data_IF_117694800969
#
_entry.id   IF_117694800969
#
_cell.length_a   1.000
_cell.length_b   1.000
_cell.length_c   1.000
_cell.angle_alpha   90.00
_cell.angle_beta   90.00
_cell.angle_gamma   90.00
#
_symmetry.space_group_name_H-M   'P 1'
#
loop_
_entity.id
_entity.type
_entity.pdbx_description
1 polymer ?
#
# COMPACT_ATOMS: atom_id res chain seq x y z
N UNK A 1 11.67 -11.87 -29.16
CA UNK A 1 10.27 -10.64 -28.94
C UNK A 1 9.17 -12.05 -29.00
N UNK A 2 8.16 -11.62 -27.85
CA UNK A 2 7.08 -12.81 -27.56
C UNK A 2 5.94 -12.36 -28.51
N UNK A 3 5.68 -13.56 -28.69
CA UNK A 3 4.47 -13.47 -29.43
C UNK A 3 3.02 -13.56 -28.75
N UNK A 4 1.96 -13.12 -29.94
CA UNK A 4 0.08 -13.25 -29.16
C UNK A 4 0.21 -14.37 -28.86
N UNK A 5 0.57 -15.60 -29.78
CA UNK A 5 0.20 -16.90 -29.45
C UNK A 5 1.42 -17.27 -28.02
N UNK A 6 2.10 -17.26 -27.97
CA UNK A 6 3.07 -17.65 -27.00
C UNK A 6 2.70 -16.87 -25.39
N UNK A 7 2.30 -15.57 -25.22
CA UNK A 7 1.51 -15.12 -24.52
C UNK A 7 0.39 -15.50 -23.83
N UNK A 8 -0.64 -16.10 -24.95
CA UNK A 8 -2.01 -17.10 -24.65
C UNK A 8 -1.51 -18.24 -24.05
N UNK A 9 -0.66 -19.09 -24.57
CA UNK A 9 0.21 -20.41 -24.13
C UNK A 9 0.79 -19.86 -22.31
N UNK A 10 1.33 -19.06 -22.46
CA UNK A 10 1.53 -18.70 -20.91
C UNK A 10 0.49 -18.66 -19.74
N UNK A 11 -0.38 -17.50 -20.29
CA UNK A 11 -1.96 -17.40 -19.79
C UNK A 11 -2.39 -18.47 -19.26
N UNK A 12 -2.83 -19.56 -20.31
CA UNK A 12 -3.42 -20.81 -19.81
C UNK A 12 -2.27 -21.66 -18.98
N UNK A 13 -1.16 -21.58 -19.16
CA UNK A 13 -0.76 -22.40 -18.00
C UNK A 13 -0.74 -21.74 -16.41
N UNK A 14 -0.39 -20.26 -16.69
CA UNK A 14 -0.71 -19.83 -15.18
C UNK A 14 -2.63 -20.15 -14.38
N UNK A 15 -3.29 -19.90 -15.38
CA UNK A 15 -4.85 -20.55 -15.11
C UNK A 15 -4.72 -21.89 -14.24
N UNK A 16 -3.97 -22.66 -15.47
CA UNK A 16 -4.22 -24.20 -15.05
C UNK A 16 -3.36 -24.48 -13.85
N UNK A 17 -2.43 -24.01 -13.06
CA UNK A 17 -2.17 -23.67 -11.58
C UNK A 17 -2.72 -23.14 -10.66
N UNK A 18 -3.63 -21.87 -10.77
CA UNK A 18 -4.55 -21.67 -10.37
C UNK A 18 -6.01 -22.34 -9.90
N UNK A 19 -6.36 -22.73 -11.16
CA UNK A 19 -7.76 -23.66 -10.91
C UNK A 19 -7.48 -25.02 -10.04
N UNK A 20 -6.23 -25.65 -10.56
CA UNK A 20 -5.78 -27.29 -10.30
C UNK A 20 -5.85 -26.91 -8.48
N UNK A 21 -5.17 -25.93 -8.33
CA UNK A 21 -5.02 -25.97 -6.67
C UNK A 21 -6.42 -25.74 -6.12
N UNK A 22 -7.05 -24.29 -6.32
CA UNK A 22 -8.55 -24.09 -6.28
C UNK A 22 -9.55 -25.27 -5.93
N UNK A 23 -9.50 -26.64 -7.07
CA UNK A 23 -10.25 -27.29 -7.30
C UNK A 23 -9.83 -28.33 -6.19
N UNK A 24 -8.35 -29.21 -5.87
CA UNK A 24 -7.98 -29.79 -4.92
C UNK A 24 -8.28 -29.43 -3.39
N UNK A 25 -8.38 -27.84 -3.13
CA UNK A 25 -8.64 -27.27 -1.99
C UNK A 25 -10.25 -27.33 -1.77
N UNK A 26 -10.92 -27.62 -2.41
CA UNK A 26 -12.21 -27.01 -2.21
C UNK A 26 -12.48 -25.71 -2.33
N UNK A 27 -12.13 -24.86 -2.90
CA UNK A 27 -12.07 -23.08 -2.84
C UNK A 27 -12.73 -22.62 -3.86
N UNK A 28 -13.48 -21.46 -3.72
CA UNK A 28 -14.34 -21.48 -4.94
C UNK A 28 -13.54 -20.44 -5.64
N UNK A 29 -13.92 -20.79 -7.03
CA UNK A 29 -13.60 -19.63 -8.15
C UNK A 29 -13.89 -18.64 -8.20
N UNK A 30 -12.60 -17.31 -8.53
CA UNK A 30 -12.97 -16.23 -8.41
C UNK A 30 -13.79 -15.88 -9.83
N UNK A 31 -14.79 -15.02 -9.73
CA UNK A 31 -15.92 -14.66 -10.27
C UNK A 31 -16.17 -13.23 -10.64
N UNK A 32 -17.04 -12.54 -10.96
CA UNK A 32 -17.61 -11.18 -11.02
C UNK A 32 -18.90 -11.09 -9.77
N UNK A 33 -19.58 -11.94 -9.46
CA UNK A 33 -20.21 -12.02 -8.55
C UNK A 33 -19.98 -11.41 -7.20
N UNK A 34 -21.24 -11.07 -6.84
CA UNK A 34 -20.82 -10.10 -5.13
C UNK A 34 -20.32 -10.90 -3.97
N UNK A 35 -20.21 -12.02 -4.33
CA UNK A 35 -19.65 -13.07 -2.86
C UNK A 35 -18.61 -13.48 -3.88
N UNK A 36 -17.90 -13.68 -4.81
CA UNK A 36 -16.59 -13.93 -5.02
C UNK A 36 -15.56 -13.50 -4.08
N UNK A 37 -14.67 -14.72 -3.99
CA UNK A 37 -13.59 -14.41 -2.79
C UNK A 37 -13.08 -13.25 -3.41
N UNK A 38 -12.62 -11.70 -2.18
CA UNK A 38 -11.75 -10.76 -2.11
C UNK A 38 -10.56 -11.05 -2.70
N UNK A 39 -9.86 -12.24 -1.85
CA UNK A 39 -8.23 -12.31 -2.68
C UNK A 39 -7.99 -14.08 -2.91
N UNK A 40 -7.06 -14.41 -4.10
CA UNK A 40 -6.72 -15.87 -3.72
C UNK A 40 -5.72 -16.03 -2.60
N UNK A 41 -5.97 -17.43 -2.51
CA UNK A 41 -5.16 -18.12 -1.71
C UNK A 41 -3.83 -17.29 -1.61
N UNK A 42 -2.83 -17.39 -0.01
CA UNK A 42 -1.78 -16.72 -0.06
C UNK A 42 -0.98 -17.63 -0.17
N UNK A 43 -1.44 -19.11 -0.91
CA UNK A 43 -0.11 -20.25 -1.06
C UNK A 43 1.13 -19.21 -2.29
N UNK A 44 2.12 -19.92 -1.88
CA UNK A 44 3.15 -18.65 -2.63
C UNK A 44 3.20 -19.41 -4.61
N UNK A 45 2.79 -20.74 -4.53
CA UNK A 45 2.36 -21.25 -6.27
C UNK A 45 1.40 -20.21 -7.12
N UNK A 46 0.49 -20.11 -5.99
CA UNK A 46 -0.57 -19.49 -6.64
C UNK A 46 -0.82 -17.61 -6.96
N UNK A 47 0.05 -17.27 -6.00
CA UNK A 47 0.70 -15.58 -6.18
C UNK A 47 1.36 -15.37 -6.75
N UNK A 48 2.56 -16.87 -6.99
CA UNK A 48 3.47 -16.52 -8.50
C UNK A 48 2.41 -16.54 -9.60
N UNK A 49 1.47 -17.88 -9.67
CA UNK A 49 0.96 -17.82 -10.82
C UNK A 49 -0.08 -16.65 -11.32
N UNK A 50 -0.78 -16.27 -9.92
CA UNK A 50 -1.65 -14.47 -10.14
C UNK A 50 -0.84 -13.46 -10.80
N UNK A 51 0.62 -13.51 -10.21
CA UNK A 51 1.37 -12.51 -10.89
C UNK A 51 1.78 -12.37 -12.22
N UNK A 52 2.34 -13.88 -12.60
CA UNK A 52 2.63 -13.94 -13.63
C UNK A 52 1.14 -14.03 -15.03
N UNK A 53 0.10 -14.05 -14.57
CA UNK A 53 -1.13 -14.39 -15.26
C UNK A 53 -1.72 -12.78 -15.56
N UNK A 54 -1.60 -12.02 -14.88
CA UNK A 54 -1.61 -10.59 -14.62
C UNK A 54 -1.04 -10.20 -15.76
N UNK A 55 0.56 -10.30 -15.85
CA UNK A 55 1.42 -9.43 -16.27
C UNK A 55 1.36 -10.21 -18.01
N UNK A 56 1.19 -11.43 -17.95
CA UNK A 56 1.03 -11.79 -19.35
C UNK A 56 -0.35 -11.26 -19.51
N UNK A 57 -1.24 -11.39 -19.49
CA UNK A 57 -2.76 -10.72 -19.78
C UNK A 57 -2.51 -9.31 -20.42
N UNK A 58 -2.17 -8.20 -19.71
CA UNK A 58 -1.53 -7.45 -19.50
C UNK A 58 -0.78 -6.86 -21.31
N UNK A 59 0.40 -7.59 -21.27
CA UNK A 59 1.16 -8.12 -22.36
C UNK A 59 0.69 -8.08 -23.43
N UNK A 60 -0.12 -9.27 -23.49
CA UNK A 60 -0.87 -9.11 -24.44
C UNK A 60 -2.20 -8.61 -24.50
N UNK A 61 -3.22 -8.02 -24.34
CA UNK A 61 -3.46 -6.48 -24.10
C UNK A 61 -3.27 -5.92 -24.85
N UNK A 62 -2.03 -5.11 -24.41
CA UNK A 62 -0.90 -4.00 -24.66
C UNK A 62 -0.51 -4.31 -26.66
N UNK A 63 -0.34 -5.90 -27.08
CA UNK A 63 0.16 -6.16 -27.79
C UNK A 63 -0.91 -6.39 -29.08
N UNK A 64 -2.15 -6.41 -28.78
CA UNK A 64 -3.32 -6.81 -29.60
C UNK A 64 -3.86 -5.24 -29.87
N UNK A 65 -3.53 -4.25 -28.84
CA UNK A 65 -4.40 -2.91 -29.23
C UNK A 65 -4.01 -2.27 -29.84
N UNK A 66 -2.77 -2.83 -30.61
CA UNK A 66 -1.30 -2.16 -31.20
C UNK A 66 -0.40 -0.48 -30.81
N UNK A 67 0.71 -0.19 -31.38
CA UNK A 67 1.61 0.87 -30.88
C UNK A 67 0.37 2.42 -30.73
N UNK A 68 -0.19 2.32 -31.83
CA UNK A 68 -0.64 3.61 -32.21
C UNK A 68 -2.12 3.90 -31.45
N UNK A 69 -3.37 2.73 -31.05
CA UNK A 69 -3.99 3.30 -30.33
C UNK A 69 -3.55 3.00 -29.06
N UNK A 70 -2.70 2.02 -28.60
CA UNK A 70 -2.14 2.12 -27.36
C UNK A 70 -1.94 3.54 -26.77
N UNK A 71 -1.31 4.39 -27.78
CA UNK A 71 -0.83 5.98 -27.28
C UNK A 71 -2.48 6.94 -27.01
N UNK A 72 -3.03 5.99 -28.01
CA UNK A 72 -4.57 6.92 -28.07
C UNK A 72 -5.67 7.13 -27.21
N UNK A 73 -6.00 5.73 -26.64
CA UNK A 73 -6.48 4.83 -25.42
C UNK A 73 -5.93 5.48 -24.46
N UNK A 74 -4.67 5.58 -23.36
CA UNK A 74 -4.45 5.89 -22.79
C UNK A 74 -4.27 7.02 -22.62
N UNK A 75 -3.79 8.27 -23.46
CA UNK A 75 -4.27 9.68 -23.38
C UNK A 75 -6.07 9.51 -23.38
N UNK A 76 -6.55 9.23 -23.98
CA UNK A 76 -8.10 9.38 -23.81
C UNK A 76 -8.64 8.90 -22.65
N UNK A 77 -8.42 7.22 -22.08
CA UNK A 77 -9.20 6.61 -21.18
C UNK A 77 -8.79 6.94 -19.56
N UNK A 78 -7.76 6.87 -19.36
CA UNK A 78 -7.12 6.72 -18.05
C UNK A 78 -7.93 7.76 -16.81
N UNK A 79 -7.89 9.00 -17.52
CA UNK A 79 -8.59 10.27 -17.07
C UNK A 79 -9.78 9.99 -16.57
N UNK A 80 -10.29 9.46 -17.48
CA UNK A 80 -12.05 8.99 -16.97
C UNK A 80 -12.41 7.62 -16.22
N UNK A 81 -11.08 6.68 -15.72
CA UNK A 81 -11.37 5.68 -14.73
C UNK A 81 -11.35 6.71 -13.73
N UNK A 82 -10.19 7.13 -13.25
CA UNK A 82 -9.64 7.91 -12.10
C UNK A 82 -11.08 9.13 -11.70
N UNK A 83 -11.66 9.59 -12.37
CA UNK A 83 -13.05 10.34 -12.58
C UNK A 83 -14.14 9.58 -12.13
N UNK A 84 -14.13 8.48 -12.97
CA UNK A 84 -15.53 7.49 -12.40
C UNK A 84 -15.72 7.08 -10.86
N UNK A 85 -14.56 6.52 -10.66
CA UNK A 85 -14.10 6.28 -9.11
C UNK A 85 -14.42 7.13 -7.85
N UNK A 86 -14.15 8.41 -8.76
CA UNK A 86 -14.47 9.60 -8.00
C UNK A 86 -16.35 9.88 -7.61
N UNK A 87 -16.50 9.68 -8.52
CA UNK A 87 -18.16 10.04 -8.64
C UNK A 87 -18.77 8.94 -8.25
N UNK A 88 -18.34 7.61 -8.02
CA UNK A 88 -18.75 6.70 -7.36
C UNK A 88 -18.85 6.50 -5.85
N UNK A 89 -17.71 7.29 -5.67
CA UNK A 89 -17.43 7.87 -4.12
C UNK A 89 -18.24 8.98 -3.14
N UNK A 90 -18.07 9.77 -4.08
CA UNK A 90 -18.67 11.22 -3.89
C UNK A 90 -20.13 11.14 -3.63
N UNK A 91 -20.83 9.96 -4.76
CA UNK A 91 -22.10 10.56 -4.53
C UNK A 91 -22.85 8.83 -3.90
N UNK A 92 -21.66 8.10 -3.28
CA UNK A 92 -22.02 7.08 -2.35
C UNK A 92 -22.72 6.02 -3.09
N UNK A 93 -22.50 5.88 -4.29
CA UNK A 93 -23.28 4.71 -5.56
C UNK A 93 -23.18 3.37 -4.79
N UNK A 94 -21.73 3.23 -4.36
CA UNK A 94 -21.40 1.80 -3.75
C UNK A 94 -22.43 1.46 -2.87
N UNK A 95 -23.15 2.74 -1.58
CA UNK A 95 -24.13 2.01 -0.75
C UNK A 95 -25.58 2.46 -1.12
N UNK A 96 -25.54 3.35 -2.20
CA UNK A 96 -27.10 3.33 -3.02
C UNK A 96 -27.29 2.05 -3.67
N UNK A 97 -26.18 1.29 -4.51
CA UNK A 97 -27.09 0.20 -4.69
C UNK A 97 -27.15 -1.20 -3.91
N UNK A 98 -27.92 -1.86 -3.58
CA UNK A 98 -28.35 -2.69 -2.58
C UNK A 98 -27.50 -3.86 -3.55
N UNK A 99 -26.65 -4.76 -2.34
CA UNK A 99 -25.95 -5.67 -2.53
C UNK A 99 -25.92 -6.91 -3.32
N UNK A 100 -27.00 -7.41 -3.07
CA UNK A 100 -27.74 -8.76 -3.53
C UNK A 100 -28.88 -8.58 -4.38
N UNK A 101 -29.22 -6.85 -4.95
CA UNK A 101 -30.67 -6.82 -5.51
C UNK A 101 -30.28 -5.97 -6.71
N UNK A 102 -30.48 -5.81 -7.66
CA UNK A 102 -30.76 -4.71 -9.17
C UNK A 102 -31.29 -3.73 -8.81
N UNK A 103 -30.96 -2.63 -8.78
CA UNK A 103 -31.77 -1.54 -8.72
C UNK A 103 -32.17 -0.59 -9.93
N UNK A 104 -33.03 0.31 -10.33
CA UNK A 104 -33.35 0.53 -11.57
C UNK A 104 -32.90 1.76 -11.30
N UNK A 105 -32.45 2.22 -12.91
CA UNK A 105 -31.73 3.91 -12.66
C UNK A 105 -32.61 5.02 -12.25
N UNK A 106 -33.63 4.90 -12.39
CA UNK A 106 -34.68 5.90 -11.78
C UNK A 106 -34.59 5.92 -10.31
N UNK A 107 -34.82 4.80 -9.68
CA UNK A 107 -34.47 4.46 -7.86
C UNK A 107 -33.31 5.18 -7.51
N UNK A 108 -31.66 4.61 -8.32
CA UNK A 108 -30.12 5.15 -7.66
C UNK A 108 -30.60 6.72 -8.11
N UNK A 109 -31.14 7.14 -9.38
CA UNK A 109 -30.98 8.56 -9.29
C UNK A 109 -31.29 9.43 -8.27
N UNK A 110 -32.70 8.69 -8.05
CA UNK A 110 -33.24 9.35 -6.87
C UNK A 110 -32.08 9.37 -5.51
N UNK A 111 -31.86 7.94 -5.09
CA UNK A 111 -30.78 7.89 -3.77
C UNK A 111 -29.51 8.66 -4.01
N UNK A 112 -29.29 8.54 -5.21
CA UNK A 112 -27.72 9.65 -4.90
C UNK A 112 -28.00 10.95 -5.39
N UNK A 113 -29.19 11.56 -5.94
CA UNK A 113 -29.43 13.27 -5.96
C UNK A 113 -28.76 13.96 -7.76
N UNK A 114 -28.58 12.32 -8.45
CA UNK A 114 -28.12 12.81 -9.85
C UNK A 114 -29.11 12.73 -10.59
N UNK A 115 -29.22 13.83 -11.97
CA UNK A 115 -29.77 13.12 -12.74
C UNK A 115 -29.66 12.06 -13.69
N UNK A 116 -31.20 10.64 -14.49
CA UNK A 116 -30.60 9.52 -14.88
C UNK A 116 -29.53 9.54 -15.75
N UNK A 117 -30.07 10.74 -16.75
CA UNK A 117 -29.08 10.81 -18.20
C UNK A 117 -27.12 10.72 -17.35
N UNK A 118 -27.29 11.62 -16.84
CA UNK A 118 -25.62 11.86 -15.82
C UNK A 118 -25.27 10.30 -15.02
N UNK A 119 -26.10 9.93 -14.35
CA UNK A 119 -25.44 8.75 -13.53
C UNK A 119 -25.39 7.23 -15.08
N UNK A 120 -26.18 7.54 -16.17
CA UNK A 120 -26.54 6.44 -16.97
C UNK A 120 -24.49 6.31 -17.35
N UNK A 121 -24.29 7.68 -18.04
CA UNK A 121 -22.98 7.72 -18.79
C UNK A 121 -21.92 7.33 -17.71
N UNK A 122 -21.92 7.68 -16.25
CA UNK A 122 -21.02 7.22 -15.09
C UNK A 122 -20.59 5.64 -15.34
N UNK A 123 -22.16 5.42 -15.18
CA UNK A 123 -22.29 4.07 -14.81
C UNK A 123 -21.81 3.49 -16.31
N UNK A 124 -22.02 3.74 -17.46
CA UNK A 124 -21.57 3.13 -18.30
C UNK A 124 -19.57 3.19 -18.81
N UNK A 125 -19.17 3.71 -17.96
CA UNK A 125 -17.81 3.70 -17.66
C UNK A 125 -17.38 2.95 -16.64
N UNK A 126 -17.77 2.93 -15.41
CA UNK A 126 -17.90 1.84 -14.62
C UNK A 126 -18.14 0.33 -14.89
N UNK A 127 -18.78 0.12 -15.86
CA UNK A 127 -18.92 -1.02 -16.24
C UNK A 127 -18.48 -1.79 -17.17
N UNK A 128 -17.32 -0.86 -18.08
CA UNK A 128 -16.22 -1.09 -18.55
C UNK A 128 -14.92 -1.59 -17.49
N UNK A 129 -14.97 -0.87 -16.98
CA UNK A 129 -13.89 -1.33 -15.41
C UNK A 129 -14.54 -2.75 -14.78
N UNK A 130 -15.67 -2.51 -15.02
CA UNK A 130 -16.43 -3.81 -13.97
C UNK A 130 -16.59 -3.75 -12.52
N UNK A 131 -16.56 -2.74 -12.48
CA UNK A 131 -17.28 -2.53 -10.90
C UNK A 131 -18.40 -2.44 -10.63
N UNK A 132 -19.65 -2.22 -11.60
CA UNK A 132 -21.05 -2.70 -11.80
C UNK A 132 -21.41 -3.49 -13.04
N UNK A 133 -22.04 -4.12 -12.85
CA UNK A 133 -23.09 -4.83 -14.17
C UNK A 133 -24.99 -4.39 -14.67
N UNK A 134 -25.14 -4.50 -15.33
CA UNK A 134 -26.13 -4.46 -15.95
C UNK A 134 -26.90 -5.75 -15.84
N UNK A 135 -27.65 -6.49 -15.21
CA UNK A 135 -28.37 -7.90 -15.03
C UNK A 135 -29.80 -7.92 -16.54
N UNK A 136 -29.46 -6.56 -16.27
CA UNK A 136 -30.94 -6.81 -17.24
C UNK A 136 -31.21 -4.71 -17.68
N UNK A 137 -31.78 -4.83 -19.06
CA UNK A 137 -31.60 -3.08 -19.35
C UNK A 137 -32.58 -2.40 -18.69
N UNK A 138 -31.87 -1.12 -17.96
CA UNK A 138 -32.15 -0.04 -17.51
C UNK A 138 -32.05 -0.56 -16.15
N UNK A 139 -31.21 -1.38 -15.30
CA UNK A 139 -30.93 -2.09 -13.78
C UNK A 139 -29.65 -1.98 -13.72
N UNK A 140 -28.85 -1.74 -12.37
CA UNK A 140 -27.70 -1.71 -12.06
C UNK A 140 -27.74 -2.71 -10.94
N UNK A 141 -26.49 -3.40 -11.03
CA UNK A 141 -25.79 -4.50 -9.83
C UNK A 141 -24.68 -4.53 -9.63
N UNK A 142 -24.37 -4.47 -8.08
CA UNK A 142 -23.17 -4.67 -8.20
C UNK A 142 -22.05 -6.38 -8.66
N UNK A 143 -20.74 -6.01 -8.60
CA UNK A 143 -20.11 -6.95 -9.07
C UNK A 143 -18.99 -6.75 -8.00
N UNK A 144 -18.15 -8.44 -8.05
CA UNK A 144 -17.08 -8.16 -6.61
C UNK A 144 -16.05 -7.11 -6.59
N UNK A 145 -16.10 -6.52 -7.38
CA UNK A 145 -14.95 -5.03 -7.35
C UNK A 145 -15.59 -3.95 -6.47
N UNK A 146 -17.31 -3.58 -7.08
CA UNK A 146 -17.62 -2.51 -6.69
C UNK A 146 -18.52 -2.88 -5.23
N UNK A 147 -18.61 -4.36 -4.82
CA UNK A 147 -19.04 -4.76 -3.43
C UNK A 147 -18.16 -4.82 -2.24
N UNK A 148 -17.12 -4.52 -2.75
CA UNK A 148 -15.66 -4.66 -1.82
C UNK A 148 -15.88 -3.41 -0.86
N UNK A 149 -16.24 -2.01 -1.72
CA UNK A 149 -16.18 -0.62 -1.22
C UNK A 149 -18.00 -0.46 -0.39
N UNK A 150 -18.48 -1.45 0.07
CA UNK A 150 -19.88 -1.68 0.41
C UNK A 150 -19.80 -1.03 2.18
N UNK A 151 -19.91 0.21 2.14
CA UNK A 151 -20.05 0.13 4.00
C UNK A 151 -18.53 0.25 4.43
N UNK A 152 -17.51 0.24 3.79
CA UNK A 152 -16.24 0.25 4.02
C UNK A 152 -15.52 1.43 3.71
N UNK A 153 -14.83 2.59 5.11
CA UNK A 153 -14.54 3.67 4.99
C UNK A 153 -12.92 4.10 4.47
N UNK A 154 -12.28 2.67 4.71
CA UNK A 154 -11.20 2.48 4.33
C UNK A 154 -10.78 2.83 3.20
N UNK A 155 -11.91 1.66 1.97
CA UNK A 155 -12.09 1.85 0.91
C UNK A 155 -12.33 3.16 0.21
N UNK A 156 -13.24 3.74 0.99
CA UNK A 156 -13.60 5.36 0.68
C UNK A 156 -11.98 6.01 1.16
N UNK A 157 -11.48 6.12 2.03
CA UNK A 157 -10.74 7.09 2.21
C UNK A 157 -9.20 6.65 1.05
N UNK A 158 -8.97 5.26 0.70
CA UNK A 158 -8.22 4.90 -0.47
C UNK A 158 -8.30 5.66 -1.92
N UNK A 159 -9.58 5.76 -2.30
CA UNK A 159 -10.42 6.58 -3.15
C UNK A 159 -10.22 7.84 -3.24
N UNK A 160 -10.45 8.64 -2.30
CA UNK A 160 -10.30 10.21 -1.82
C UNK A 160 -9.43 10.60 -1.79
N UNK A 161 -8.30 9.95 -1.18
CA UNK A 161 -6.90 10.55 -0.73
C UNK A 161 -6.73 10.82 -2.15
N UNK A 162 -6.23 9.66 -2.84
CA UNK A 162 -5.73 9.53 -4.21
C UNK A 162 -6.35 10.36 -5.27
N UNK A 163 -7.42 10.35 -5.43
CA UNK A 163 -7.98 11.40 -6.28
C UNK A 163 -8.08 13.14 -6.15
N UNK A 164 -8.34 13.03 -4.66
CA UNK A 164 -8.75 14.80 -4.60
C UNK A 164 -7.38 15.00 -4.42
N UNK A 165 -6.52 14.66 -3.18
CA UNK A 165 -5.10 15.16 -3.20
C UNK A 165 -4.40 15.00 -3.55
N UNK A 166 -3.86 13.49 -3.49
CA UNK A 166 -2.38 13.15 -4.48
C UNK A 166 -2.48 13.30 -6.08
N UNK A 167 -3.68 13.10 -6.59
CA UNK A 167 -3.32 13.38 -7.76
C UNK A 167 -3.49 14.70 -8.27
N UNK A 168 -4.48 15.44 -7.61
CA UNK A 168 -4.26 16.69 -8.50
C UNK A 168 -3.20 18.17 -7.93
N UNK A 169 -2.71 17.31 -6.76
CA UNK A 169 -1.89 18.72 -5.74
C UNK A 169 -0.03 18.19 -5.84
N UNK A 170 -0.25 16.92 -6.41
CA UNK A 170 1.04 16.36 -6.44
C UNK A 170 1.52 15.74 -8.13
N UNK A 171 0.77 14.99 -7.82
CA UNK A 171 1.37 13.56 -9.16
C UNK A 171 0.90 14.39 -10.75
N UNK A 172 -0.49 15.15 -10.79
CA UNK A 172 -0.08 15.96 -12.24
C UNK A 172 0.57 17.50 -11.53
N UNK A 173 1.40 17.36 -11.15
CA UNK A 173 2.05 18.33 -10.72
C UNK A 173 3.77 18.28 -10.84
N UNK A 174 4.23 17.00 -10.44
CA UNK A 174 5.57 16.24 -10.73
C UNK A 174 6.37 17.15 -12.09
N UNK A 175 5.63 17.04 -13.01
CA UNK A 175 6.48 17.88 -14.18
C UNK A 175 6.57 19.27 -13.49
N UNK A 176 5.57 19.70 -13.01
CA UNK A 176 5.85 21.49 -13.34
C UNK A 176 7.07 21.97 -11.91
N UNK A 177 7.19 20.65 -11.18
CA UNK A 177 7.93 21.01 -10.00
C UNK A 177 9.65 20.11 -10.16
N UNK A 178 9.41 19.43 -11.41
CA UNK A 178 10.82 19.35 -11.42
C UNK A 178 11.34 20.18 -12.55
N UNK A 179 11.12 20.76 -13.63
CA UNK A 179 11.16 21.69 -14.37
C UNK A 179 11.59 23.35 -13.64
N UNK A 180 11.05 23.04 -12.06
CA UNK A 180 10.84 24.24 -11.00
C UNK A 180 12.53 24.07 -10.43
N UNK A 181 12.84 23.23 -10.35
CA UNK A 181 13.68 22.65 -8.89
C UNK A 181 14.65 21.32 -9.36
N UNK A 182 14.48 20.94 -10.55
CA UNK A 182 15.34 20.21 -11.00
C UNK A 182 15.73 19.06 -9.96
N UNK A 183 17.46 18.53 -9.83
CA UNK A 183 17.50 17.70 -9.27
C UNK A 183 17.27 17.77 -7.28
N UNK A 184 16.57 18.79 -6.69
CA UNK A 184 16.52 18.86 -5.71
C UNK A 184 15.92 18.15 -4.60
N UNK A 185 16.38 17.51 -3.47
CA UNK A 185 15.83 16.88 -2.88
C UNK A 185 15.45 16.98 -1.45
N UNK A 186 14.94 18.59 -1.75
CA UNK A 186 14.00 19.18 -0.63
C UNK A 186 12.66 18.54 -0.26
N UNK A 187 12.17 18.00 0.49
CA UNK A 187 10.88 17.23 0.66
C UNK A 187 9.98 18.63 0.22
N UNK A 188 10.05 19.96 0.83
CA UNK A 188 9.49 21.04 0.88
C UNK A 188 8.81 21.27 -1.40
N UNK A 189 10.10 20.89 -1.69
CA UNK A 189 10.22 21.28 -3.52
C UNK A 189 9.25 20.28 -4.10
N UNK A 190 8.00 20.44 -4.09
CA UNK A 190 6.46 20.00 -3.93
C UNK A 190 5.56 20.29 -4.64
N UNK A 191 4.61 19.95 -5.58
CA UNK A 191 3.66 20.83 -6.37
C UNK A 191 2.42 21.60 -5.40
N UNK A 192 2.03 21.56 -4.72
CA UNK A 192 1.74 22.32 -3.92
C UNK A 192 2.35 23.72 -3.59
N UNK A 193 3.74 23.50 -3.39
CA UNK A 193 4.95 24.77 -3.01
C UNK A 193 5.07 25.56 -4.48
N UNK A 194 4.72 25.48 -5.62
CA UNK A 194 5.25 25.87 -6.71
C UNK A 194 5.00 27.22 -6.98
N UNK A 195 3.58 27.54 -6.35
CA UNK A 195 3.52 29.09 -6.19
C UNK A 195 3.81 29.79 -4.22
N UNK A 196 4.57 29.11 -3.83
CA UNK A 196 4.84 29.94 -2.40
C UNK A 196 6.09 30.47 -2.85
N UNK A 197 5.92 31.60 -1.58
CA UNK A 197 7.21 32.41 -1.40
C UNK A 197 8.80 31.68 -0.69
N UNK A 198 9.37 32.18 -1.26
CA UNK A 198 10.90 31.41 -0.58
C UNK A 198 10.76 31.67 1.09
N UNK A 199 10.73 30.32 1.64
CA UNK A 199 10.37 29.93 3.09
C UNK A 199 9.26 30.17 3.23
N UNK A 200 8.01 30.31 2.50
CA UNK A 200 6.88 29.94 2.96
C UNK A 200 6.41 28.33 2.55
N UNK A 201 7.31 27.78 2.13
CA UNK A 201 7.02 25.98 1.59
C UNK A 201 6.90 25.68 2.83
N UNK A 202 5.65 24.44 2.17
CA UNK A 202 5.28 23.56 3.31
C UNK A 202 5.86 22.40 3.24
N UNK A 203 6.07 21.59 4.47
CA UNK A 203 6.12 19.82 4.17
C UNK A 203 4.05 19.19 4.01
N UNK A 204 4.44 17.71 3.33
CA UNK A 204 3.57 17.66 3.03
C UNK A 204 2.50 17.00 4.22
N UNK A 205 2.67 16.61 5.19
CA UNK A 205 2.03 16.45 6.52
C UNK A 205 1.46 17.92 7.46
N UNK A 206 2.00 19.24 6.94
CA UNK A 206 1.66 20.50 7.45
C UNK A 206 0.56 20.78 6.33
N UNK A 207 0.53 20.45 5.24
CA UNK A 207 -0.68 20.88 4.30
C UNK A 207 -1.60 19.75 4.53
N UNK A 208 -1.64 18.47 4.72
CA UNK A 208 -2.67 17.97 5.33
C UNK A 208 -2.95 18.02 6.65
N UNK A 209 -2.96 19.24 7.22
CA UNK A 209 -3.03 19.30 8.69
C UNK A 209 -4.12 20.16 8.93
N UNK A 210 -3.60 21.58 7.86
CA UNK A 210 -4.12 22.63 8.12
C UNK A 210 -4.88 22.64 7.36
N UNK A 211 -6.14 22.39 6.55
CA UNK A 211 -7.58 22.30 5.93
C UNK A 211 -8.42 21.80 7.28
N UNK A 212 -8.82 23.19 6.91
CA UNK A 212 -10.15 22.69 8.11
C UNK A 212 -11.56 22.95 7.60
N UNK A 213 -11.59 22.62 6.35
CA UNK A 213 -12.64 23.10 5.61
C UNK A 213 -13.16 21.36 5.08
N UNK A 214 -13.32 20.74 6.32
CA UNK A 214 -13.94 19.59 5.90
C UNK A 214 -13.90 18.14 7.20
N UNK A 215 -14.29 17.06 6.87
CA UNK A 215 -14.77 16.27 8.02
C UNK A 215 -14.70 15.01 7.20
N UNK A 216 -13.44 13.77 8.42
CA UNK A 216 -13.25 12.46 7.66
C UNK A 216 -13.39 11.56 9.25
N UNK A 217 -14.71 10.66 9.09
CA UNK A 217 -14.70 10.10 10.33
C UNK A 217 -14.29 10.24 11.50
N UNK A 218 -14.98 11.39 11.87
CA UNK A 218 -15.30 11.87 12.87
C UNK A 218 -14.46 12.96 13.35
N UNK A 219 -13.37 12.92 12.51
CA UNK A 219 -12.09 14.18 12.56
C UNK A 219 -12.80 15.52 11.80
N UNK A 220 -13.06 16.35 12.46
CA UNK A 220 -13.54 17.81 11.99
C UNK A 220 -12.48 18.98 11.76
N UNK A 221 -12.38 19.38 10.81
CA UNK A 221 -11.64 20.93 10.98
C UNK A 221 -10.21 20.36 10.55
N UNK A 222 -9.44 21.01 10.95
CA UNK A 222 -7.55 20.72 10.98
C UNK A 222 -7.06 18.96 11.08
N UNK A 223 -6.89 18.25 10.65
CA UNK A 223 -6.76 17.36 10.58
C UNK A 223 -7.39 15.95 9.65
N UNK A 224 -8.76 16.74 9.39
CA UNK A 224 -9.47 15.54 8.89
C UNK A 224 -8.33 14.73 7.70
N UNK A 225 -8.13 15.90 7.01
CA UNK A 225 -7.15 15.02 5.33
C UNK A 225 -6.09 14.08 6.31
N UNK A 226 -5.45 14.20 6.99
CA UNK A 226 -4.20 13.64 7.78
C UNK A 226 -4.95 12.51 8.06
N UNK A 227 -6.10 12.93 8.78
CA UNK A 227 -6.84 11.06 9.59
C UNK A 227 -7.18 10.38 8.42
N UNK A 228 -7.92 10.77 6.91
CA UNK A 228 -8.08 10.26 5.90
C UNK A 228 -7.28 9.56 5.75
N UNK A 229 -5.60 10.15 5.32
CA UNK A 229 -4.56 9.50 5.32
C UNK A 229 -4.19 8.08 5.83
N UNK A 230 -4.57 8.24 7.26
CA UNK A 230 -3.88 7.36 7.97
C UNK A 230 -4.83 6.14 7.72
N UNK A 231 -6.47 6.25 7.29
CA UNK A 231 -7.15 5.32 6.80
C UNK A 231 -6.90 4.77 5.57
N UNK A 232 -6.52 5.56 4.29
CA UNK A 232 -5.79 4.72 3.27
C UNK A 232 -4.75 3.98 3.75
N UNK A 233 -3.90 4.66 4.49
CA UNK A 233 -2.58 3.40 5.06
C UNK A 233 -2.99 1.88 5.78
N UNK A 234 -4.23 2.46 6.35
CA UNK A 234 -5.26 0.79 7.19
C UNK A 234 -5.13 0.24 5.82
N UNK A 235 -6.41 0.69 4.61
CA UNK A 235 -7.01 0.05 3.87
C UNK A 235 -5.85 -0.77 2.41
N UNK A 236 -4.53 -0.06 2.45
CA UNK A 236 -3.57 -0.38 1.66
C UNK A 236 -2.75 -1.95 2.85
N UNK A 237 -2.47 -1.86 3.36
CA UNK A 237 -1.91 -2.56 4.78
C UNK A 237 -3.22 -3.67 4.77
N UNK A 238 -4.42 -3.56 4.74
CA UNK A 238 -5.22 -4.76 5.26
C UNK A 238 -5.62 -5.92 3.28
N UNK A 239 -4.89 -5.75 2.79
CA UNK A 239 -4.86 -6.53 1.41
C UNK A 239 -4.20 -6.01 0.53
N UNK A 240 -3.95 -7.01 -0.51
CA UNK A 240 -3.04 -6.44 -1.67
C UNK A 240 -2.11 -7.19 -1.59
N UNK A 241 -1.03 -6.70 -2.02
CA UNK A 241 0.47 -5.90 -2.28
C UNK A 241 1.78 -5.76 -1.10
N UNK A 242 0.53 -4.55 0.10
CA UNK A 242 1.36 -5.04 1.26
C UNK A 242 0.46 -5.29 2.73
N UNK A 243 -0.17 -6.70 2.58
CA UNK A 243 -0.91 -7.32 3.44
C UNK A 243 0.38 -7.22 4.79
N UNK A 244 -0.77 -6.31 5.85
CA UNK A 244 -0.01 -6.64 7.20
C UNK A 244 0.21 -7.90 7.57
N UNK A 245 -0.64 -9.07 7.37
CA UNK A 245 -0.46 -10.64 8.04
C UNK A 245 0.85 -10.51 7.22
N UNK A 246 1.57 -10.49 6.18
CA UNK A 246 2.77 -10.56 5.55
C UNK A 246 3.80 -10.61 6.43
N UNK A 247 3.90 -9.50 7.25
CA UNK A 247 4.61 -9.47 8.75
C UNK A 247 4.97 -10.90 9.22
N UNK A 248 3.73 -11.36 9.63
CA UNK A 248 3.73 -12.93 10.32
C UNK A 248 4.51 -13.88 9.73
N UNK A 249 5.15 -13.83 8.53
CA UNK A 249 5.74 -14.79 7.93
C UNK A 249 7.27 -14.40 7.74
N UNK A 250 7.23 -12.87 7.47
CA UNK A 250 8.92 -12.13 7.36
C UNK A 250 9.67 -12.34 8.19
N UNK A 251 8.89 -12.36 9.23
CA UNK A 251 10.07 -12.62 10.70
C UNK A 251 9.33 -13.72 11.96
N UNK A 252 10.39 -14.25 12.75
CA UNK A 252 9.66 -15.15 14.25
C UNK A 252 9.68 -14.20 14.89
N UNK A 253 8.53 -13.80 15.15
CA UNK A 253 7.87 -12.79 16.01
C UNK A 253 7.71 -13.67 17.40
N UNK A 254 7.24 -15.16 17.07
CA UNK A 254 7.41 -16.12 18.51
C UNK A 254 8.49 -16.47 19.22
N UNK A 255 9.41 -16.13 18.53
CA UNK A 255 11.11 -16.61 18.90
C UNK A 255 11.48 -15.64 19.73
N UNK A 256 10.82 -14.41 19.59
CA UNK A 256 11.37 -13.52 20.79
C UNK A 256 10.80 -13.81 22.10
N UNK A 257 10.07 -14.43 22.37
CA UNK A 257 9.39 -14.48 23.67
C UNK A 257 8.54 -13.74 24.24
N UNK A 258 8.88 -13.38 25.74
CA UNK A 258 8.25 -12.26 26.61
C UNK A 258 9.04 -10.97 25.85
N UNK A 259 8.62 -10.09 25.33
CA UNK A 259 9.57 -9.04 24.47
C UNK A 259 8.73 -7.76 24.21
N UNK A 260 9.72 -6.31 24.39
CA UNK A 260 8.72 -5.01 24.24
C UNK A 260 9.44 -4.37 22.28
N UNK A 261 8.57 -4.35 22.00
CA UNK A 261 8.59 -3.72 20.57
C UNK A 261 8.09 -2.15 20.43
N UNK A 262 8.95 -1.56 20.18
CA UNK A 262 8.92 0.00 20.17
C UNK A 262 8.41 0.51 18.48
N UNK A 263 6.99 0.43 18.38
CA UNK A 263 6.43 0.91 16.62
C UNK A 263 6.73 2.35 16.40
N UNK A 264 8.32 2.94 15.73
CA UNK A 264 8.36 4.32 15.49
C UNK A 264 7.77 5.03 14.45
N UNK A 265 6.72 5.76 14.11
CA UNK A 265 5.91 6.35 13.48
C UNK A 265 4.65 5.48 12.62
N UNK A 266 4.25 4.40 14.18
CA UNK A 266 3.04 3.51 13.71
C UNK A 266 2.10 3.92 13.44
N UNK A 267 1.87 4.89 13.46
CA UNK A 267 0.75 5.94 13.06
C UNK A 267 -0.68 4.90 14.02
N UNK A 268 -1.62 4.71 13.11
CA UNK A 268 -3.01 3.90 14.41
C UNK A 268 -2.61 2.96 14.75
N UNK A 269 -1.25 2.13 14.84
CA UNK A 269 -1.00 1.30 15.32
C UNK A 269 -1.67 -0.47 14.72
N UNK A 270 -2.13 -0.10 13.51
CA UNK A 270 -2.85 -1.69 12.73
C UNK A 270 -1.94 -2.78 12.80
N UNK A 271 -0.47 -2.21 12.23
CA UNK A 271 0.71 -3.43 11.98
C UNK A 271 0.98 -3.65 13.30
N UNK A 272 1.08 -3.20 14.49
CA UNK A 272 1.48 -3.63 15.98
C UNK A 272 0.15 -4.11 16.01
N UNK A 273 -1.17 -4.34 16.20
CA UNK A 273 -2.23 -4.54 16.78
C UNK A 273 -1.97 -6.03 16.02
N UNK A 274 -1.89 -6.51 14.37
CA UNK A 274 -1.89 -7.47 13.81
C UNK A 274 -0.83 -8.64 14.36
N UNK A 275 0.56 -7.81 14.72
CA UNK A 275 1.27 -8.70 14.95
C UNK A 275 1.34 -9.17 16.59
N UNK A 276 0.50 -8.54 17.51
CA UNK A 276 0.14 -8.85 18.84
C UNK A 276 -1.10 -9.51 19.03
N UNK A 277 -1.85 -9.93 18.34
CA UNK A 277 -2.82 -10.28 18.34
C UNK A 277 -2.05 -11.80 17.36
N UNK A 278 -1.03 -12.48 17.28
CA UNK A 278 -1.23 -13.45 16.79
C UNK A 278 0.46 -14.19 17.62
N UNK A 279 0.82 -12.61 18.85
CA UNK A 279 1.61 -13.28 19.09
C UNK A 279 1.39 -13.01 20.75
N UNK A 280 0.93 -13.27 21.65
CA UNK A 280 0.01 -12.87 23.18
C UNK A 280 1.24 -12.30 23.97
N UNK A 281 2.65 -12.89 24.06
CA UNK A 281 3.59 -12.63 24.84
C UNK A 281 4.26 -11.05 24.35
N UNK A 282 3.99 -10.61 23.47
CA UNK A 282 4.87 -9.47 22.60
C UNK A 282 3.71 -8.24 23.38
N UNK A 283 5.08 -7.72 23.55
CA UNK A 283 4.19 -5.42 24.04
C UNK A 283 4.75 -4.86 23.07
N UNK A 284 3.86 -3.92 22.95
CA UNK A 284 3.86 -2.89 21.86
C UNK A 284 3.61 -1.60 22.22
N UNK A 285 4.88 -0.71 22.32
CA UNK A 285 4.69 0.46 22.17
C UNK A 285 4.79 1.51 20.79
N UNK A 286 3.83 2.41 20.62
CA UNK A 286 3.34 2.94 19.32
C UNK A 286 3.69 3.93 19.52
N UNK A 287 4.92 4.54 18.67
CA UNK A 287 5.66 6.26 18.68
C UNK A 287 4.79 6.87 17.86
N UNK A 288 4.48 7.71 17.74
CA UNK A 288 3.60 9.06 16.94
C UNK A 288 3.74 10.10 17.18
N UNK A 289 3.92 11.36 16.34
CA UNK A 289 4.69 12.95 16.78
C UNK A 289 2.81 13.44 17.58
N UNK A 290 2.91 13.97 18.52
CA UNK A 290 2.20 14.35 19.39
C UNK A 290 0.82 15.49 18.54
N UNK A 291 -0.16 14.78 18.36
CA UNK A 291 -1.26 15.54 18.23
C UNK A 291 -2.65 15.39 18.92
N UNK A 292 -3.15 16.50 19.35
CA UNK A 292 -4.16 16.05 20.77
C UNK A 292 -5.65 15.47 20.23
N UNK A 293 -5.74 14.73 19.14
CA UNK A 293 -7.12 14.38 18.19
C UNK A 293 -6.08 12.94 18.49
N UNK A 294 -4.57 12.21 18.73
CA UNK A 294 -4.22 11.26 17.99
C UNK A 294 -4.62 9.67 18.89
N UNK A 295 -3.91 9.83 19.97
CA UNK A 295 -4.56 9.17 21.32
C UNK A 295 -5.52 8.38 21.58
N UNK A 296 -6.51 9.98 21.81
CA UNK A 296 -7.70 9.21 21.23
C UNK A 296 -8.14 8.50 20.46
N UNK A 297 -7.89 8.42 19.16
CA UNK A 297 -8.05 7.71 17.88
C UNK A 297 -7.72 6.21 18.05
N UNK A 298 -6.38 6.70 18.25
CA UNK A 298 -5.77 5.20 18.71
C UNK A 298 -6.57 4.07 19.79
N UNK A 299 -6.59 5.16 20.99
CA UNK A 299 -7.31 3.84 21.61
C UNK A 299 -8.84 3.61 21.51
N UNK A 300 -9.32 4.62 20.86
CA UNK A 300 -11.05 4.16 20.06
C UNK A 300 -11.16 3.02 19.16
N UNK A 301 -10.01 2.44 18.15
CA UNK A 301 -9.69 2.01 17.20
C UNK A 301 -8.99 0.66 17.86
N UNK A 302 -8.06 0.40 18.76
CA UNK A 302 -7.74 -0.68 19.68
C UNK A 302 -8.59 -1.86 19.63
N UNK A 303 -8.21 -3.12 19.26
CA UNK A 303 -8.69 -4.25 19.76
C UNK A 303 -8.89 -4.39 21.56
N UNK A 304 -9.97 -4.57 21.86
CA UNK A 304 -9.96 -4.46 23.54
C UNK A 304 -9.48 -5.77 24.25
N UNK A 305 -8.96 -7.01 23.25
CA UNK A 305 -8.15 -8.07 23.54
C UNK A 305 -6.90 -7.13 23.65
N UNK A 306 -6.20 -6.19 23.12
CA UNK A 306 -4.70 -5.34 23.42
C UNK A 306 -4.53 -4.51 24.17
N UNK A 307 -5.98 -4.42 25.26
CA UNK A 307 -5.31 -3.61 26.18
C UNK A 307 -4.22 -3.69 26.85
N UNK A 308 -3.64 -3.31 27.42
CA UNK A 308 -2.73 -3.31 28.45
C UNK A 308 -1.33 -3.86 27.33
N UNK A 309 -1.34 -4.23 26.22
CA UNK A 309 -0.14 -5.09 25.43
C UNK A 309 0.50 -3.59 24.34
N UNK A 310 -0.79 -3.31 23.95
CA UNK A 310 -0.29 -2.12 22.88
C UNK A 310 -0.61 -0.68 23.27
N UNK A 311 0.00 -0.01 23.08
CA UNK A 311 -0.24 1.73 24.25
C UNK A 311 0.81 2.67 23.04
N UNK A 312 0.46 3.57 23.18
CA UNK A 312 0.43 4.84 22.41
C UNK A 312 1.50 5.83 23.41
N UNK A 313 2.34 6.11 22.06
CA UNK A 313 3.79 7.40 23.38
C UNK A 313 3.83 8.02 22.15
N UNK A 314 3.59 9.22 22.71
CA UNK A 314 3.92 10.43 21.80
C UNK A 314 5.22 10.40 21.43
N UNK A 315 5.95 11.15 20.70
CA UNK A 315 7.37 11.17 20.02
C UNK A 315 7.72 11.39 18.77
N UNK A 316 8.73 12.02 18.69
CA UNK A 316 9.12 12.57 17.80
C UNK A 316 10.40 11.77 17.29
N UNK A 317 10.46 11.27 16.25
CA UNK A 317 11.24 10.12 15.95
C UNK A 317 13.28 10.76 15.41
N UNK A 318 12.65 12.14 15.68
CA UNK A 318 14.18 12.90 15.96
C UNK A 318 15.24 12.96 16.95
N UNK A 319 14.17 13.20 17.85
CA UNK A 319 14.31 13.55 19.26
C UNK A 319 15.13 11.70 19.63
N UNK A 320 15.54 12.37 21.03
CA UNK A 320 16.10 10.77 21.83
C UNK A 320 15.05 10.30 21.91
N UNK A 321 15.33 9.15 21.55
CA UNK A 321 14.65 7.41 21.95
C UNK A 321 14.22 7.40 23.55
N UNK A 322 13.37 7.60 24.12
CA UNK A 322 13.06 7.44 25.65
C UNK A 322 12.80 6.25 25.44
N UNK A 323 12.89 4.87 25.05
CA UNK A 323 12.32 3.60 25.51
C UNK A 323 14.05 2.81 25.20
N UNK A 324 14.51 2.88 26.29
CA UNK A 324 15.57 2.13 25.79
C UNK A 324 16.00 0.27 25.71
N UNK A 325 16.88 -0.07 25.43
CA UNK A 325 17.19 -1.71 25.23
C UNK A 325 15.55 -2.58 25.20
N UNK A 326 14.88 -2.24 24.16
CA UNK A 326 13.48 -2.65 23.55
C UNK A 326 13.96 -3.74 23.19
N UNK A 327 13.28 -5.15 22.75
CA UNK A 327 14.28 -6.31 21.92
C UNK A 327 14.03 -6.18 20.65
N UNK A 328 12.98 -4.80 20.35
CA UNK A 328 12.75 -4.67 18.92
C UNK A 328 12.68 -3.15 18.73
N UNK A 329 13.27 -2.09 17.94
CA UNK A 329 12.55 -1.34 17.42
C UNK A 329 12.26 -1.51 15.78
N UNK A 330 10.89 -1.21 15.83
CA UNK A 330 10.23 -1.22 14.53
C UNK A 330 9.61 0.14 13.63
N UNK A 331 10.34 -0.08 12.29
CA UNK A 331 9.94 1.00 11.45
C UNK A 331 9.03 0.43 10.17
N UNK A 332 7.70 0.69 9.71
CA UNK A 332 7.10 0.76 8.86
C UNK A 332 7.20 1.83 7.40
N UNK A 333 6.93 1.83 6.37
CA UNK A 333 7.45 2.84 5.43
C UNK A 333 7.54 4.12 6.16
N UNK A 334 8.74 4.58 6.90
CA UNK A 334 9.35 5.94 7.87
C UNK A 334 10.30 6.16 7.24
N UNK A 335 11.50 5.65 6.67
CA UNK A 335 12.70 6.18 6.43
C UNK A 335 12.55 6.70 4.71
N UNK A 336 11.50 5.75 4.06
CA UNK A 336 11.60 6.19 2.62
C UNK A 336 11.31 7.88 2.43
N UNK A 337 10.45 8.32 3.27
CA UNK A 337 9.97 9.52 3.65
C UNK A 337 11.14 10.73 3.27
N UNK A 338 12.01 10.49 4.17
CA UNK A 338 13.25 10.99 4.40
C UNK A 338 14.41 11.20 3.66
N UNK A 339 15.15 12.56 3.83
CA UNK A 339 16.53 12.36 3.22
C UNK A 339 17.69 12.12 3.93
N UNK A 340 18.33 11.31 3.24
CA UNK A 340 19.03 10.40 3.56
C UNK A 340 19.99 11.02 4.98
N UNK A 341 20.08 12.59 5.67
CA UNK A 341 20.45 13.33 6.41
C UNK A 341 19.55 13.11 7.75
N UNK A 342 18.39 12.92 7.15
CA UNK A 342 17.16 12.48 8.12
C UNK A 342 17.08 11.34 8.26
N UNK A 343 17.03 10.53 7.56
CA UNK A 343 17.13 9.02 8.00
C UNK A 343 18.22 8.60 8.84
N UNK A 344 19.52 9.09 8.82
CA UNK A 344 20.71 8.80 9.31
C UNK A 344 20.39 9.41 10.64
N UNK A 345 20.18 10.32 11.32
CA UNK A 345 19.27 11.08 12.37
C UNK A 345 18.71 9.71 13.15
N UNK A 346 17.31 9.62 12.59
CA UNK A 346 16.59 8.87 13.14
C UNK A 346 17.28 7.26 13.43
N UNK A 347 17.87 6.49 12.58
CA UNK A 347 18.92 5.34 12.86
C UNK A 347 19.64 5.63 13.89
N UNK A 348 20.63 6.86 14.06
CA UNK A 348 21.38 7.31 15.04
C UNK A 348 20.59 6.76 16.68
N UNK A 349 19.03 7.15 16.50
CA UNK A 349 18.29 7.61 17.86
C UNK A 349 17.93 6.37 17.95
N UNK A 350 18.10 5.56 17.43
CA UNK A 350 17.95 3.94 17.60
C UNK A 350 19.07 3.68 18.43
N UNK A 351 20.14 3.47 17.44
CA UNK A 351 21.43 3.00 17.65
C UNK A 351 21.95 3.19 19.54
N UNK A 352 21.29 4.54 19.82
CA UNK A 352 21.67 5.20 21.18
C UNK A 352 20.74 4.34 22.42
N UNK A 353 19.22 4.31 21.79
CA UNK A 353 18.30 3.16 22.66
C UNK A 353 18.87 1.82 22.83
N UNK A 354 19.55 1.02 21.56
CA UNK A 354 19.73 -0.25 21.36
C UNK A 354 20.86 -0.88 22.44
N UNK A 355 20.47 -1.78 23.26
CA UNK A 355 20.82 -3.11 23.31
C UNK A 355 21.86 -3.65 22.31
N UNK A 356 23.29 -3.78 22.26
CA UNK A 356 23.81 -4.18 21.19
C UNK A 356 23.82 -5.56 21.25
N UNK A 357 23.11 -6.11 22.41
CA UNK A 357 23.46 -7.70 22.34
C UNK A 357 22.23 -8.51 22.34
N UNK A 358 21.13 -7.72 22.71
CA UNK A 358 19.72 -8.23 22.35
C UNK A 358 18.89 -7.07 21.41
N UNK A 359 19.09 -5.91 20.96
CA UNK A 359 17.92 -5.18 20.81
C UNK A 359 18.27 -5.32 18.84
N UNK A 360 17.28 -5.63 18.25
CA UNK A 360 17.28 -5.78 16.69
C UNK A 360 16.72 -4.44 16.04
N UNK A 361 16.95 -4.09 14.94
CA UNK A 361 16.04 -3.03 14.61
C UNK A 361 15.31 -3.36 12.46
N UNK A 362 13.86 -3.49 13.08
CA UNK A 362 12.91 -4.20 12.23
C UNK A 362 12.72 -3.16 11.30
N UNK A 363 13.09 -2.97 9.59
CA UNK A 363 12.69 -1.63 8.87
C UNK A 363 11.56 -2.93 7.46
N UNK A 364 10.40 -2.13 7.47
CA UNK A 364 9.50 -2.64 6.20
C UNK A 364 9.24 -1.66 5.44
N UNK A 365 10.02 -1.37 4.41
CA UNK A 365 10.03 -0.89 3.37
C UNK A 365 10.09 -1.50 1.76
N UNK A 366 9.84 -0.49 0.73
CA UNK A 366 9.97 -1.17 -0.35
C UNK A 366 11.75 -1.38 -1.01
N UNK A 367 12.13 -2.25 -1.06
CA UNK A 367 13.38 -2.51 -1.48
C UNK A 367 13.12 -2.91 -3.51
N UNK A 368 13.57 -1.92 -3.80
CA UNK A 368 13.50 -1.82 -5.65
C UNK A 368 14.28 -2.91 -6.08
N UNK A 369 15.17 -3.70 -5.98
CA UNK A 369 15.77 -5.01 -6.54
C UNK A 369 15.05 -5.87 -5.45
N UNK A 370 14.22 -6.16 -4.74
CA UNK A 370 13.35 -7.17 -4.35
C UNK A 370 13.69 -7.57 -2.95
N UNK A 371 13.41 -8.52 -1.92
CA UNK A 371 13.97 -9.13 -1.07
C UNK A 371 13.89 -10.89 -1.07
N UNK A 372 14.28 -11.39 -0.34
CA UNK A 372 14.25 -12.93 -0.24
C UNK A 372 13.16 -13.18 0.06
N UNK A 373 12.76 -14.48 -0.27
CA UNK A 373 11.15 -15.48 0.45
C UNK A 373 11.41 -15.95 1.28
N UNK A 374 10.35 -15.75 2.41
CA UNK A 374 10.29 -16.93 3.24
C UNK A 374 11.00 -17.88 3.08
N UNK A 375 11.13 -18.81 4.01
CA UNK A 375 12.08 -19.84 4.41
C UNK A 375 10.50 -21.44 3.99
N UNK A 376 9.97 -20.65 4.36
CA UNK A 376 8.56 -21.33 3.78
C UNK A 376 8.20 -21.41 1.94
N UNK A 377 8.70 -20.38 1.44
CA UNK A 377 8.49 -20.05 0.18
C UNK A 377 9.44 -19.78 -0.75
N UNK A 378 10.78 -20.54 -0.08
CA UNK A 378 11.82 -20.85 -0.48
C UNK A 378 12.05 -22.16 -1.13
N UNK A 379 11.02 -23.08 -0.93
CA UNK A 379 10.92 -24.58 -1.65
C UNK A 379 10.32 -24.91 -2.17
N UNK A 380 9.64 -24.91 -3.46
CA UNK A 380 8.42 -24.85 -4.34
C UNK A 380 8.64 -26.22 -5.08
N UNK A 381 8.00 -27.41 -4.67
CA UNK A 381 7.52 -28.33 -5.77
C UNK A 381 9.51 -29.17 -5.31
N UNK A 382 9.88 -29.12 -3.89
CA UNK A 382 11.21 -29.79 -4.01
C UNK A 382 12.41 -28.75 -4.72
N UNK A 383 12.23 -27.92 -5.01
CA UNK A 383 13.71 -26.94 -5.97
C UNK A 383 13.24 -25.21 -4.74
N UNK A 384 14.58 -25.11 -4.17
CA UNK A 384 15.08 -23.72 -4.07
C UNK A 384 14.76 -22.61 -5.09
N UNK A 385 13.97 -21.87 -4.64
CA UNK A 385 13.82 -21.27 -5.33
C UNK A 385 15.18 -19.72 -5.05
N UNK A 386 15.79 -19.71 -5.86
CA UNK A 386 16.81 -18.44 -6.54
C UNK A 386 16.35 -17.61 -5.65
N UNK A 387 16.36 -16.10 -4.99
CA UNK A 387 15.68 -14.79 -4.97
C UNK A 387 15.79 -14.33 -6.19
N UNK A 388 16.76 -14.28 -7.54
CA UNK A 388 17.12 -13.56 -8.19
C UNK A 388 15.88 -14.00 -9.51
N UNK A 389 15.17 -15.67 -9.26
CA UNK A 389 14.12 -16.04 -9.92
C UNK A 389 12.95 -15.32 -9.97
N UNK A 390 12.37 -14.67 -8.98
CA UNK A 390 11.30 -14.16 -8.39
C UNK A 390 10.60 -12.75 -8.77
N UNK A 391 11.82 -11.74 -8.70
CA UNK A 391 11.77 -10.49 -9.21
C UNK A 391 11.97 -9.97 -10.76
N UNK A 392 12.57 -10.91 -11.32
CA UNK A 392 13.00 -10.29 -12.49
C UNK A 392 12.81 -11.07 -13.89
N UNK A 393 12.14 -12.36 -13.63
CA UNK A 393 12.29 -13.61 -14.65
C UNK A 393 10.74 -13.72 -15.25
N UNK A 394 9.91 -13.20 -15.09
CA UNK A 394 8.86 -13.60 -16.67
C UNK A 394 9.68 -13.21 -18.12
N UNK A 395 10.54 -13.05 -18.44
CA UNK A 395 11.08 -12.89 -19.47
C UNK A 395 10.44 -11.64 -20.36
N UNK A 396 10.26 -10.31 -19.67
CA UNK A 396 9.57 -9.45 -20.52
C UNK A 396 10.53 -7.84 -19.65
N UNK A 397 11.36 -8.27 -18.89
CA UNK A 397 12.58 -7.60 -18.46
C UNK A 397 11.49 -6.81 -17.13
N UNK A 398 11.61 -5.18 -16.74
CA UNK A 398 11.34 -4.90 -15.62
C UNK A 398 10.26 -4.50 -15.40
N UNK A 399 9.25 -5.56 -16.03
CA UNK A 399 7.86 -4.80 -16.42
C UNK A 399 7.02 -5.65 -15.89
N UNK A 400 7.04 -6.88 -14.31
CA UNK A 400 6.68 -7.33 -13.54
C UNK A 400 5.24 -6.24 -12.85
N UNK A 401 4.05 -7.02 -12.73
CA UNK A 401 2.90 -6.23 -12.04
C UNK A 401 3.95 -5.84 -10.73
N UNK A 402 4.58 -6.43 -9.95
CA UNK A 402 4.71 -6.03 -7.86
C UNK A 402 6.25 -5.14 -8.66
N UNK A 403 6.74 -4.87 -9.66
CA UNK A 403 7.52 -4.17 -10.28
C UNK A 403 7.06 -2.87 -10.44
N UNK A 404 6.07 -2.70 -11.74
CA UNK A 404 5.02 -1.66 -11.99
C UNK A 404 4.26 -1.14 -10.49
N UNK A 405 3.80 -1.85 -9.40
CA UNK A 405 3.52 -0.93 -8.43
C UNK A 405 4.97 -0.23 -7.15
N UNK A 406 5.80 -1.19 -7.11
CA UNK A 406 6.87 -0.55 -6.65
C UNK A 406 7.50 0.86 -7.08
N UNK A 407 7.17 0.96 -8.70
CA UNK A 407 7.72 2.13 -9.51
C UNK A 407 6.43 3.27 -9.30
N UNK A 408 5.43 3.06 -8.79
CA UNK A 408 4.44 3.56 -9.05
C UNK A 408 4.47 4.47 -7.58
N UNK A 409 4.79 3.06 -6.85
CA UNK A 409 4.73 4.02 -4.79
C UNK A 409 6.10 4.89 -5.07
N UNK A 410 7.13 4.81 -5.57
CA UNK A 410 8.86 5.23 -5.68
C UNK A 410 8.05 6.72 -6.58
N UNK A 411 6.89 7.12 -7.52
CA UNK A 411 6.54 7.93 -8.24
C UNK A 411 5.85 8.88 -7.33
N UNK A 412 5.29 8.50 -6.41
CA UNK A 412 3.68 8.86 -4.97
C UNK A 412 4.90 9.12 -4.43
N UNK A 413 6.03 8.59 -3.87
CA UNK A 413 6.54 9.41 -2.69
C UNK A 413 7.68 10.59 -3.40
N UNK A 414 8.55 10.39 -4.91
CA UNK A 414 8.76 11.33 -4.86
C UNK A 414 7.74 12.81 -5.46
N UNK A 415 6.55 12.86 -5.57
CA UNK A 415 5.88 13.51 -5.98
C UNK A 415 5.04 14.29 -4.64
N UNK A 416 5.18 13.42 -3.73
CA UNK A 416 4.24 13.85 -2.09
C UNK A 416 5.37 14.54 -1.23
N UNK A 417 6.58 14.14 -1.42
CA UNK A 417 7.62 14.09 -0.20
C UNK A 417 8.97 14.39 -0.83
N UNK A 418 9.42 14.46 -2.34
CA UNK A 418 10.05 14.45 -3.00
C UNK A 418 11.51 13.42 -2.58
N UNK A 419 11.02 12.34 -2.00
CA UNK A 419 11.54 10.98 -1.51
C UNK A 419 12.02 10.27 -2.26
N UNK A 420 12.60 9.19 -2.40
CA UNK A 420 12.60 8.03 -3.20
C UNK A 420 12.90 6.58 -2.39
N UNK A 421 12.60 5.48 -3.23
CA UNK A 421 12.64 3.91 -2.16
C UNK A 421 14.21 3.83 -3.27
N UNK A 422 14.50 2.51 -1.87
CA UNK A 422 16.10 1.85 -2.06
C UNK A 422 16.11 1.15 -2.71
N UNK A 423 17.47 0.41 -3.28
CA UNK A 423 17.56 -0.58 -3.62
C UNK A 423 18.30 -1.39 -2.39
N UNK A 424 18.66 -2.43 -2.12
CA UNK A 424 19.17 -3.04 -1.02
C UNK A 424 20.30 -2.75 -0.44
N UNK A 425 21.34 -2.56 -1.66
CA UNK A 425 23.41 -1.58 -1.22
C UNK A 425 22.60 -0.28 -0.79
N UNK A 426 21.72 0.32 -1.60
CA UNK A 426 21.79 1.72 -0.71
C UNK A 426 21.12 1.89 0.27
N UNK A 427 20.10 0.73 0.78
CA UNK A 427 19.77 0.38 2.19
C UNK A 427 20.81 0.30 3.02
N UNK A 428 21.62 -0.98 2.91
CA UNK A 428 22.87 -0.64 3.70
C UNK A 428 23.79 0.58 3.53
N UNK A 429 24.27 0.76 2.94
CA UNK A 429 24.90 2.06 2.82
C UNK A 429 24.25 2.82 3.84
N UNK A 430 22.82 3.43 3.56
CA UNK A 430 22.23 4.47 4.49
C UNK A 430 22.39 4.17 6.19
N UNK A 431 22.61 2.39 6.15
CA UNK A 431 22.74 2.23 7.70
C UNK A 431 23.96 2.45 8.14
N UNK A 432 24.88 1.78 7.54
CA UNK A 432 26.67 1.96 7.77
C UNK A 432 26.84 3.47 7.72
N UNK A 433 26.30 4.48 6.92
CA UNK A 433 26.46 5.65 7.37
C UNK A 433 26.03 6.31 8.81
N UNK A 434 24.88 5.79 9.25
CA UNK A 434 24.08 6.48 10.26
C UNK A 434 25.08 5.42 11.12
N UNK A 435 25.79 4.56 11.67
CA UNK A 435 26.76 3.30 12.06
C UNK A 435 27.04 2.64 11.67
N UNK A 436 28.52 1.94 11.84
CA UNK A 436 29.52 1.48 10.93
C UNK A 436 29.01 -0.49 11.73
N UNK A 437 28.67 -0.36 12.54
CA UNK A 437 28.44 -1.74 13.07
C UNK A 437 26.79 -2.28 12.68
N UNK A 438 25.76 -1.41 11.86
CA UNK A 438 24.74 -2.08 11.41
C UNK A 438 25.24 -3.22 10.64
N UNK A 439 24.65 -4.76 11.14
CA UNK A 439 24.40 -5.68 10.17
C UNK A 439 23.60 -6.04 9.45
N UNK A 440 22.93 -6.18 7.99
CA UNK A 440 21.36 -6.54 7.85
C UNK A 440 21.59 -8.44 7.80
N UNK A 441 20.59 -8.64 8.71
CA UNK A 441 20.70 -10.32 8.75
C UNK A 441 20.15 -10.93 7.96
N UNK A 442 18.47 -10.09 7.39
CA UNK A 442 17.72 -10.93 6.31
C UNK A 442 16.99 -9.55 5.97
N UNK A 443 16.56 -9.44 4.63
CA UNK A 443 16.07 -9.28 3.88
C UNK A 443 14.60 -9.89 3.26
N UNK A 444 13.63 -9.83 4.12
CA UNK A 444 12.19 -10.77 3.18
C UNK A 444 10.97 -10.39 3.15
N UNK A 445 11.08 -10.78 1.51
CA UNK A 445 9.90 -10.31 0.88
C UNK A 445 8.85 -11.58 0.45
N UNK A 446 7.94 -11.56 1.12
CA UNK A 446 6.46 -12.46 0.63
C UNK A 446 6.28 -12.44 -0.74
N UNK A 447 6.07 -13.73 -1.33
CA UNK A 447 5.54 -13.40 -2.38
C UNK A 447 4.40 -12.69 -2.45
N UNK A 448 4.04 -12.03 -3.93
CA UNK A 448 3.08 -10.90 -4.01
C UNK A 448 2.85 -9.66 -2.97
N UNK A 449 3.99 -9.34 -2.01
CA UNK A 449 4.04 -8.53 -1.31
C UNK A 449 5.48 -7.49 -2.41
N UNK A 450 5.23 -6.04 -2.34
CA UNK A 450 6.02 -5.09 -2.58
C UNK A 450 6.79 -4.77 -1.31
N UNK A 451 6.50 -4.75 -0.47
CA UNK A 451 7.87 -4.18 0.95
C UNK A 451 8.26 -5.91 1.16
N UNK A 452 9.68 -5.40 1.83
CA UNK A 452 10.28 -5.97 2.36
C UNK A 452 10.79 -5.94 3.82
N UNK A 453 10.58 -7.26 4.98
CA UNK A 453 10.77 -6.62 5.73
C UNK A 453 12.39 -7.12 6.09
N UNK A 454 13.34 -5.81 6.44
CA UNK A 454 14.57 -6.06 6.92
C UNK A 454 15.45 -6.26 8.23
N UNK A 455 16.13 -6.87 8.54
CA UNK A 455 16.38 -7.37 9.97
C UNK A 455 17.63 -6.24 10.10
N UNK A 456 17.86 -5.79 11.16
CA UNK A 456 19.51 -5.38 11.03
C UNK A 456 19.70 -5.33 12.91
N UNK A 457 20.77 -5.45 12.95
CA UNK A 457 21.77 -5.90 14.39
C UNK A 457 22.98 -4.77 14.37
N UNK A 458 23.72 -4.83 15.70
CA UNK A 458 24.82 -4.34 15.90
C UNK A 458 25.88 -5.26 16.05
N UNK A 459 26.48 -5.07 15.09
CA UNK A 459 27.95 -6.07 15.27
C UNK A 459 29.15 -5.20 16.28
N UNK A 460 29.95 -6.41 16.76
CA UNK A 460 31.08 -5.83 17.69
C UNK A 460 31.80 -5.01 16.28
#
# INVERSE_FOLDING_TARGET
MVTLAELASDIQSQVKVIDTYLTEHNLPQPTFAPDSPRELPLDANVQRARLLLIEKAMALSNLAIGAADNLRWHCMNNKFDDMTLHFLARYNIFDAVPRDEPISYAELSKKVGLAEHRLRRIMSMAYTQHYFCTPKPGFVAHTSNSAMAIGDPLALAWILHNIEEVQPWYSNKLVDATMKWGDSIDPKHTGPNLNAKPGEEKLFYEIMEEDDQGEWNGVKGKGFRLWRLYDTDKFFGTGGAIKGTNLLRAFDWGGLGKATVVDIGGITGHLASTVALANPDLTFIVQERNQPWYEKQFYEQLPAELNGRVSYMPHDKYAEQPVKGADVYFMSTVLHKEPDDKAITILRRCVEAMDPNKSRLLTRDIVMDGGDPPAEDAVINGRAINSKEGSYEAGLGPTGVITRLNIGIDFQVLAVVNGFERTREEWVTLFKKADPRFALKGCIQTVGNCAALMEWILEE
#
